data_IF_055938036264
#
_entry.id   IF_055938036264
#
_cell.length_a   1.000
_cell.length_b   1.000
_cell.length_c   1.000
_cell.angle_alpha   90.00
_cell.angle_beta   90.00
_cell.angle_gamma   90.00
#
_symmetry.space_group_name_H-M   'P 1'
#
loop_
_entity.id
_entity.type
_entity.pdbx_description
1 polymer ?
#
# COMPACT_ATOMS: atom_id res chain seq x y z
N UNK A 1 -10.84 6.67 -0.69
CA UNK A 1 -10.06 6.21 0.02
C UNK A 1 -8.79 5.78 -0.08
N UNK A 2 -7.56 6.10 0.58
CA UNK A 2 -6.59 5.54 0.37
C UNK A 2 -5.73 4.98 1.49
N UNK A 3 -5.10 3.99 1.86
CA UNK A 3 -4.13 3.42 2.57
C UNK A 3 -2.64 3.13 2.57
N UNK A 4 -1.60 3.15 3.28
CA UNK A 4 -0.57 2.72 3.20
C UNK A 4 -0.07 1.57 4.05
N UNK A 5 0.20 0.42 3.84
CA UNK A 5 0.30 -1.02 5.07
C UNK A 5 2.27 -1.39 4.88
N UNK A 6 2.42 -1.53 5.79
CA UNK A 6 4.02 -1.70 5.89
C UNK A 6 3.85 -3.50 5.23
N UNK A 7 4.70 -3.64 5.03
CA UNK A 7 5.43 -5.01 4.86
C UNK A 7 6.64 -5.58 5.79
N UNK A 8 6.56 -6.62 6.36
CA UNK A 8 7.44 -6.73 7.45
C UNK A 8 8.44 -7.28 6.67
N UNK A 9 10.02 -6.54 6.92
CA UNK A 9 11.06 -7.38 6.66
C UNK A 9 11.71 -9.32 6.88
N UNK A 10 10.75 -9.84 5.77
CA UNK A 10 10.55 -11.19 6.41
C UNK A 10 10.18 -12.04 4.55
N UNK A 11 11.13 -13.72 4.67
CA UNK A 11 10.81 -14.40 3.53
C UNK A 11 9.81 -14.14 2.94
N UNK A 12 8.34 -14.20 3.88
CA UNK A 12 7.00 -13.92 3.40
C UNK A 12 6.47 -12.85 3.05
N UNK A 13 7.41 -11.91 3.84
CA UNK A 13 7.22 -10.40 3.26
C UNK A 13 7.56 -9.75 1.65
N UNK A 14 8.74 -10.77 1.55
CA UNK A 14 9.43 -10.53 0.34
C UNK A 14 9.49 -11.40 -0.92
N UNK A 15 7.94 -12.61 -0.59
CA UNK A 15 7.13 -13.57 -1.69
C UNK A 15 6.22 -12.83 -1.92
N UNK A 16 5.61 -11.87 -0.60
CA UNK A 16 4.53 -11.30 -0.86
C UNK A 16 4.57 -10.44 -2.22
N UNK A 17 5.67 -9.35 -1.75
CA UNK A 17 6.41 -8.67 -2.93
C UNK A 17 6.73 -9.04 -4.27
N UNK A 18 7.43 -10.07 -4.30
CA UNK A 18 7.48 -10.51 -5.74
C UNK A 18 6.13 -10.75 -6.47
N UNK A 19 5.00 -11.15 -5.52
CA UNK A 19 3.77 -11.58 -6.22
C UNK A 19 3.06 -10.32 -6.52
N UNK A 20 3.35 -9.52 -5.60
CA UNK A 20 2.37 -7.90 -6.27
C UNK A 20 3.82 -7.54 -7.42
N UNK A 21 4.73 -7.98 -7.64
CA UNK A 21 5.76 -7.53 -9.34
C UNK A 21 5.59 -8.31 -10.12
N UNK A 22 5.02 -9.43 -9.87
CA UNK A 22 4.55 -9.97 -10.80
C UNK A 22 2.96 -10.11 -11.24
N UNK A 23 2.28 -9.30 -10.82
CA UNK A 23 1.02 -9.46 -10.89
C UNK A 23 -0.27 -10.26 -10.51
N UNK A 24 0.36 -11.19 -9.86
CA UNK A 24 -0.23 -12.52 -9.16
C UNK A 24 -1.19 -11.83 -8.18
N UNK A 25 -1.16 -10.89 -7.35
CA UNK A 25 -1.69 -10.15 -6.48
C UNK A 25 -1.51 -8.96 -6.79
N UNK A 26 -1.98 -8.19 -7.27
CA UNK A 26 -2.84 -6.48 -7.43
C UNK A 26 -3.51 -5.84 -7.01
N UNK A 27 -4.14 -6.04 -5.85
CA UNK A 27 -5.41 -5.89 -5.19
C UNK A 27 -5.76 -6.19 -3.67
N UNK A 28 -6.39 -5.57 -3.08
CA UNK A 28 -7.40 -5.53 -1.64
C UNK A 28 -7.98 -6.34 -1.42
N UNK A 29 -8.06 -7.59 -0.52
CA UNK A 29 -9.14 -7.87 0.44
C UNK A 29 -9.10 -7.08 1.69
N UNK A 30 -10.74 -6.83 1.96
CA UNK A 30 -10.67 -5.70 3.36
C UNK A 30 -11.42 -6.41 4.16
N UNK A 31 -11.11 -6.51 5.95
CA UNK A 31 -11.87 -7.21 6.69
C UNK A 31 -12.36 -6.25 7.57
N UNK A 32 -13.53 -5.74 8.04
CA UNK A 32 -14.22 -4.47 8.88
C UNK A 32 -15.30 -4.93 9.59
N UNK A 33 -15.42 -4.13 10.74
CA UNK A 33 -16.72 -4.09 11.47
C UNK A 33 -17.15 -3.03 11.18
N UNK A 34 -18.83 -3.12 10.92
CA UNK A 34 -19.64 -2.08 10.76
C UNK A 34 -19.62 -1.36 12.28
N UNK A 35 -19.33 0.03 12.23
CA UNK A 35 -19.74 0.75 13.33
C UNK A 35 -21.26 1.91 13.28
N UNK A 36 -21.50 2.60 12.27
CA UNK A 36 -22.50 3.01 11.89
C UNK A 36 -23.00 2.65 10.67
N UNK A 37 -24.34 2.72 10.12
CA UNK A 37 -25.08 2.38 9.10
C UNK A 37 -26.11 2.77 8.58
N UNK A 38 -26.07 3.13 7.47
CA UNK A 38 -27.78 3.69 7.14
C UNK A 38 -28.40 2.88 6.24
N UNK A 39 -29.85 2.88 5.85
CA UNK A 39 -30.41 2.21 4.65
C UNK A 39 -30.84 3.11 3.88
N UNK A 40 -30.34 3.05 2.49
CA UNK A 40 -30.64 3.75 1.12
C UNK A 40 -31.73 3.39 0.52
N UNK A 41 -32.98 2.66 0.71
CA UNK A 41 -33.49 1.70 -0.31
C UNK A 41 -33.39 0.48 0.08
N UNK A 42 -32.92 -0.33 -1.04
CA UNK A 42 -32.41 -1.80 -0.41
C UNK A 42 -31.02 -1.49 -0.86
N UNK A 43 -30.20 -0.60 -0.48
CA UNK A 43 -28.79 -0.47 -0.44
C UNK A 43 -28.48 -0.11 1.63
N UNK A 44 -27.87 -1.07 1.74
CA UNK A 44 -27.03 -1.03 3.28
C UNK A 44 -25.52 -0.16 3.02
N UNK A 45 -26.25 1.09 3.67
CA UNK A 45 -24.39 1.95 3.36
C UNK A 45 -23.61 1.86 4.92
N UNK A 46 -22.87 1.27 4.85
CA UNK A 46 -22.04 1.13 5.89
C UNK A 46 -21.34 2.59 5.72
N UNK A 47 -21.57 3.50 6.64
CA UNK A 47 -20.89 4.94 6.84
C UNK A 47 -20.13 5.08 7.88
N UNK A 48 -19.64 4.17 8.58
CA UNK A 48 -18.44 3.88 9.89
C UNK A 48 -18.34 2.68 9.91
N UNK A 49 -16.86 2.36 9.66
CA UNK A 49 -16.30 1.16 9.95
C UNK A 49 -14.81 0.73 10.70
N UNK A 50 -15.01 -0.08 11.53
CA UNK A 50 -13.16 -0.18 12.11
C UNK A 50 -12.84 -1.71 11.10
N UNK A 51 -12.01 -0.75 10.62
CA UNK A 51 -10.54 -2.27 9.68
C UNK A 51 -10.28 -2.46 10.73
N UNK A 52 -10.35 -3.92 9.69
CA UNK A 52 -9.66 -4.93 11.12
C UNK A 52 -8.65 -5.72 10.32
N UNK A 53 -8.60 -6.00 8.65
CA UNK A 53 -7.44 -6.77 7.86
C UNK A 53 -7.35 -6.44 6.84
N UNK A 54 -6.50 -6.29 6.00
CA UNK A 54 -5.88 -5.98 4.51
C UNK A 54 -5.18 -7.07 4.35
N UNK A 55 -5.41 -7.62 3.51
CA UNK A 55 -4.65 -8.80 2.73
C UNK A 55 -4.58 -8.96 0.92
N UNK A 56 -3.48 -9.03 0.58
CA UNK A 56 -3.28 -9.17 -0.77
C UNK A 56 -3.84 -10.09 -1.59
N UNK A 57 -4.71 -9.78 -2.75
CA UNK A 57 -5.35 -11.07 -3.60
C UNK A 57 -5.44 -10.36 -4.75
N UNK A 58 -5.87 -11.17 -5.80
CA UNK A 58 -5.76 -11.10 -7.08
C UNK A 58 -7.52 -10.68 -7.56
N UNK A 59 -7.72 -10.76 -6.68
CA UNK A 59 -9.77 -9.93 -6.57
C UNK A 59 -10.14 -9.19 -6.10
N UNK A 60 -10.15 -8.12 -5.92
CA UNK A 60 -10.22 -6.96 -5.08
C UNK A 60 -11.70 -6.95 -4.55
N UNK A 61 -11.89 -7.11 -3.51
CA UNK A 61 -13.37 -6.41 -2.45
C UNK A 61 -14.06 -5.46 -3.12
N UNK A 62 -13.50 -4.47 -3.54
CA UNK A 62 -14.25 -3.74 -4.77
C UNK A 62 -13.89 -2.99 -5.52
N UNK A 63 -14.31 -2.66 -6.97
CA UNK A 63 -13.51 -2.01 -8.06
C UNK A 63 -12.51 -1.69 -7.82
N UNK A 64 -12.70 -0.35 -6.93
CA UNK A 64 -11.36 0.64 -6.48
C UNK A 64 -10.57 -0.15 -5.54
N UNK A 65 -10.26 -1.64 -4.92
CA UNK A 65 -9.73 -1.68 -4.40
C UNK A 65 -8.40 -2.16 -4.72
N UNK A 66 -7.61 -1.47 -5.56
CA UNK A 66 -6.30 -1.66 -6.08
C UNK A 66 -5.22 -1.01 -5.43
N UNK A 67 -3.77 -1.96 -5.97
CA UNK A 67 -2.49 -1.53 -5.19
C UNK A 67 -2.20 -0.26 -6.69
N UNK A 68 -1.78 0.70 -5.95
CA UNK A 68 -1.74 1.94 -6.77
C UNK A 68 -0.36 2.20 -6.68
N UNK A 69 0.19 1.25 -6.03
CA UNK A 69 1.92 1.45 -6.07
C UNK A 69 2.67 0.70 -4.38
N UNK A 70 3.99 0.64 -4.86
CA UNK A 70 4.78 0.01 -4.13
C UNK A 70 5.77 1.21 -3.64
N UNK A 71 6.07 1.34 -2.63
CA UNK A 71 7.41 1.78 -1.97
C UNK A 71 8.00 1.42 -1.63
N UNK A 72 9.46 1.77 -1.62
CA UNK A 72 10.58 1.00 -0.79
C UNK A 72 11.07 2.09 -0.06
N UNK A 73 10.99 2.59 0.92
CA UNK A 73 12.44 3.42 2.01
C UNK A 73 13.46 3.67 1.12
N UNK A 74 13.72 3.89 0.27
CA UNK A 74 14.91 3.89 -0.04
C UNK A 74 15.53 5.14 0.35
N UNK A 75 16.14 5.82 1.49
CA UNK A 75 17.32 6.51 2.02
C UNK A 75 18.22 6.38 1.63
N UNK A 76 18.16 7.10 0.36
CA UNK A 76 19.80 6.81 -0.58
C UNK A 76 20.91 7.21 0.62
N UNK A 77 21.45 6.62 1.46
CA UNK A 77 22.73 7.54 2.27
C UNK A 77 23.78 7.77 1.41
N UNK A 78 23.74 9.07 0.80
CA UNK A 78 24.96 9.62 -0.05
C UNK A 78 26.13 9.93 1.12
N UNK A 79 27.09 9.35 0.74
CA UNK A 79 28.39 9.62 1.97
C UNK A 79 28.79 11.36 1.38
N UNK A 80 29.03 11.88 2.79
CA UNK A 80 29.05 13.13 2.77
C UNK A 80 30.29 13.95 1.55
N UNK A 81 31.23 13.18 1.38
CA UNK A 81 32.52 12.70 0.09
C UNK A 81 31.57 13.18 -1.11
N UNK A 82 30.70 12.04 -1.95
CA UNK A 82 30.35 11.73 -2.90
C UNK A 82 28.87 12.92 -3.24
N UNK A 83 28.30 13.74 -1.88
CA UNK A 83 27.33 14.83 -1.93
C UNK A 83 28.31 16.20 -2.22
N UNK A 84 29.34 16.09 -1.26
CA UNK A 84 30.08 17.02 -1.98
C UNK A 84 30.50 17.56 -3.52
N UNK A 85 31.18 16.12 -3.80
CA UNK A 85 31.54 16.26 -5.34
C UNK A 85 30.35 16.50 -6.27
N UNK A 86 29.25 16.08 -5.85
CA UNK A 86 28.31 16.56 -6.67
C UNK A 86 27.65 17.99 -6.82
N UNK A 87 28.03 18.43 -5.51
CA UNK A 87 27.25 20.09 -5.34
C UNK A 87 28.06 20.95 -6.31
N UNK A 88 29.63 20.38 -6.24
CA UNK A 88 30.98 21.11 -6.77
C UNK A 88 30.56 21.21 -8.35
N UNK A 89 30.22 20.09 -8.75
CA UNK A 89 29.59 19.82 -10.60
C UNK A 89 28.27 21.23 -10.36
N UNK A 90 27.59 21.52 -9.70
CA UNK A 90 26.61 22.30 -10.21
C UNK A 90 26.91 23.82 -9.45
N UNK A 91 28.11 24.36 -9.23
CA UNK A 91 28.60 25.78 -8.81
C UNK A 91 29.23 25.75 -10.20
N UNK A 92 28.50 26.91 -10.83
CA UNK A 92 28.94 27.26 -11.97
C UNK A 92 29.36 29.09 -12.09
#
# INVERSE_FOLDING_TARGET
MFGAFEIADTPDGDEALANVKAGVVDSFSVGFRPIRDRREGDVLVRVEAALLEVSLTGVPAYSGAQIAGVRAESLTVVSRSTAEAWLSLLDW
#
